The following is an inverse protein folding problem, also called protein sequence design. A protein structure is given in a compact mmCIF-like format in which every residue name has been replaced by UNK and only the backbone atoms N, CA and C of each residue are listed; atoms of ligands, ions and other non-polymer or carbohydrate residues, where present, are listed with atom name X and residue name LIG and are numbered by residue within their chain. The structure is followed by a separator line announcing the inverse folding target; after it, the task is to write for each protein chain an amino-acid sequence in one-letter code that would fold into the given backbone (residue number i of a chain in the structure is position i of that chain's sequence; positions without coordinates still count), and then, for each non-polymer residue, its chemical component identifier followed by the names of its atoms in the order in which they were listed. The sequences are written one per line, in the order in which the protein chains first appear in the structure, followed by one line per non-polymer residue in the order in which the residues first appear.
data_IF_982859563653
#
_entry.id   IF_982859563653
#
_cell.length_a   1.000
_cell.length_b   1.000
_cell.length_c   1.000
_cell.angle_alpha   90.00
_cell.angle_beta   90.00
_cell.angle_gamma   90.00
#
_symmetry.space_group_name_H-M   'P 1'
#
loop_
_entity.id
_entity.type
_entity.pdbx_description
1 polymer ?
#
# COMPACT_ATOMS: atom_id res chain seq x y z
N UNK A 1 12.14 -21.19 1.88
CA UNK A 1 13.01 -19.73 1.53
C UNK A 1 12.28 -19.45 0.42
N UNK A 2 12.07 -19.75 -1.01
CA UNK A 2 11.75 -19.30 -1.86
C UNK A 2 10.67 -18.12 -2.43
N UNK A 3 9.76 -18.43 -0.70
CA UNK A 3 8.47 -17.72 -0.94
C UNK A 3 8.68 -16.87 0.06
N UNK A 4 9.65 -16.71 1.24
CA UNK A 4 10.42 -15.80 1.83
C UNK A 4 10.73 -14.29 1.63
N UNK A 5 11.86 -15.01 0.50
CA UNK A 5 12.66 -14.25 -0.07
C UNK A 5 11.48 -13.28 -1.56
N UNK A 6 11.17 -14.31 -2.23
CA UNK A 6 9.97 -13.38 -3.15
C UNK A 6 8.63 -12.74 -1.95
N UNK A 7 8.78 -12.90 -1.03
CA UNK A 7 7.93 -11.71 0.10
C UNK A 7 8.82 -10.67 0.14
N UNK A 8 9.74 -10.42 0.42
CA UNK A 8 10.52 -9.36 0.75
C UNK A 8 10.70 -8.64 -0.36
N UNK A 9 10.79 -8.76 -1.47
CA UNK A 9 10.54 -8.31 -3.04
C UNK A 9 9.92 -7.81 -3.54
N UNK A 10 7.93 -8.66 -2.75
CA UNK A 10 6.77 -7.92 -3.32
C UNK A 10 7.08 -6.31 -2.46
N UNK A 11 7.66 -6.07 -1.38
CA UNK A 11 7.77 -5.30 0.06
C UNK A 11 8.78 -4.42 -0.87
N UNK A 12 8.64 -3.00 -0.83
CA UNK A 12 9.74 -2.31 -1.65
C UNK A 12 10.84 -2.36 -0.67
N UNK A 13 11.31 -2.73 0.35
CA UNK A 13 12.76 -2.97 0.74
C UNK A 13 13.79 -3.40 -0.45
N UNK A 14 14.26 -2.40 -0.74
CA UNK A 14 14.99 -2.65 -1.65
C UNK A 14 16.54 -2.65 -1.27
N UNK A 15 16.63 -1.91 0.07
CA UNK A 15 17.50 -1.89 0.80
C UNK A 15 17.84 -3.20 1.53
N UNK A 16 16.78 -4.02 2.09
CA UNK A 16 16.57 -4.86 2.71
C UNK A 16 17.31 -6.07 1.62
N UNK A 17 16.77 -5.69 0.33
CA UNK A 17 17.26 -7.14 -0.29
C UNK A 17 19.03 -6.41 -1.15
N UNK A 18 19.44 -5.35 -0.81
CA UNK A 18 20.41 -5.21 -1.28
C UNK A 18 21.38 -5.73 -0.17
N UNK A 19 21.31 -5.69 0.98
CA UNK A 19 21.75 -5.63 2.42
C UNK A 19 21.80 -7.66 2.43
N UNK A 20 20.79 -8.24 1.68
CA UNK A 20 21.02 -9.77 1.85
C UNK A 20 20.83 -10.46 0.33
N UNK A 21 21.09 -9.64 -0.81
CA UNK A 21 22.14 -10.35 -2.21
C UNK A 21 23.02 -10.72 -2.22
N UNK A 22 24.04 -10.43 -1.22
CA UNK A 22 25.00 -12.17 -1.47
C UNK A 22 24.73 -13.58 -0.68
N UNK A 23 23.46 -13.02 0.46
CA UNK A 23 23.08 -14.82 0.51
C UNK A 23 22.14 -15.23 -0.06
N UNK A 24 21.10 -14.33 -1.33
CA UNK A 24 20.16 -14.70 -2.09
C UNK A 24 21.10 -15.64 -3.53
N UNK A 25 22.05 -14.82 -3.44
CA UNK A 25 23.33 -15.10 -4.90
C UNK A 25 23.71 -16.92 -4.03
N UNK A 26 23.57 -17.28 -2.51
CA UNK A 26 24.34 -18.25 -2.40
C UNK A 26 23.55 -19.45 -2.38
N UNK A 27 22.17 -19.44 -2.01
CA UNK A 27 20.74 -20.14 -1.56
C UNK A 27 19.98 -20.18 -2.96
N UNK A 28 20.09 -19.19 -3.92
CA UNK A 28 19.29 -19.38 -4.91
C UNK A 28 20.06 -19.81 -6.36
N UNK A 29 20.01 -21.42 -6.22
CA UNK A 29 20.98 -21.94 -7.62
C UNK A 29 20.07 -21.49 -8.98
N UNK A 30 18.83 -21.57 -9.24
CA UNK A 30 18.06 -21.72 -10.17
C UNK A 30 18.14 -20.50 -11.14
N UNK A 31 18.68 -20.36 -11.78
CA UNK A 31 19.12 -18.92 -13.32
C UNK A 31 17.56 -18.34 -13.25
N UNK A 32 16.16 -19.25 -13.26
CA UNK A 32 14.85 -18.62 -14.11
C UNK A 32 14.66 -17.94 -12.57
N UNK A 33 14.56 -18.45 -11.48
CA UNK A 33 14.23 -17.50 -10.09
C UNK A 33 15.46 -16.64 -10.00
N UNK A 34 16.61 -16.61 -10.49
CA UNK A 34 17.06 -15.13 -9.99
C UNK A 34 16.74 -14.24 -10.83
N UNK A 35 16.39 -14.71 -12.32
CA UNK A 35 15.72 -13.78 -13.35
C UNK A 35 14.71 -12.95 -13.13
N UNK A 36 13.66 -13.71 -12.54
CA UNK A 36 12.15 -13.22 -12.18
C UNK A 36 12.09 -12.27 -10.77
N UNK A 37 13.31 -12.70 -9.41
CA UNK A 37 13.80 -11.28 -8.50
C UNK A 37 14.51 -10.63 -8.85
N UNK A 38 15.62 -10.49 -10.06
CA UNK A 38 16.20 -9.11 -10.43
C UNK A 38 15.25 -8.64 -11.18
N UNK A 39 14.22 -9.04 -11.88
CA UNK A 39 13.15 -8.51 -12.87
C UNK A 39 12.43 -7.47 -12.00
N UNK A 40 12.13 -8.17 -10.90
CA UNK A 40 11.11 -7.16 -9.76
C UNK A 40 11.99 -5.91 -9.18
N UNK A 41 12.83 -6.65 -8.71
CA UNK A 41 13.86 -5.57 -8.29
C UNK A 41 14.06 -4.48 -9.08
N UNK A 42 14.16 -4.69 -10.09
CA UNK A 42 14.63 -3.72 -11.22
C UNK A 42 13.71 -2.87 -11.01
N UNK A 43 12.38 -3.56 -11.64
CA UNK A 43 10.80 -2.56 -11.93
C UNK A 43 10.63 -1.55 -10.61
N UNK A 44 11.04 -2.43 -9.38
CA UNK A 44 10.32 -1.61 -8.10
C UNK A 44 11.53 -0.41 -7.98
N UNK A 45 12.90 -0.52 -7.95
CA UNK A 45 14.02 0.11 -8.06
C UNK A 45 13.42 1.25 -8.85
N UNK A 46 13.29 1.48 -10.61
CA UNK A 46 13.05 2.36 -11.24
C UNK A 46 12.12 2.66 -10.74
N UNK A 47 10.65 2.36 -10.62
CA UNK A 47 9.48 2.96 -10.16
C UNK A 47 9.69 4.09 -8.47
N UNK A 48 10.82 3.43 -7.80
CA UNK A 48 10.78 4.03 -6.33
C UNK A 48 11.70 5.69 -6.69
N UNK A 49 12.45 5.48 -7.99
CA UNK A 49 13.34 6.57 -8.44
C UNK A 49 12.73 7.59 -9.42
N UNK A 50 11.65 7.39 -9.72
CA UNK A 50 10.46 7.99 -10.72
C UNK A 50 9.41 7.63 -10.63
N UNK A 51 8.69 8.18 -9.07
CA UNK A 51 7.65 7.24 -8.68
C UNK A 51 6.48 8.09 -9.86
N UNK A 52 5.97 8.08 -10.43
CA UNK A 52 4.60 8.07 -11.41
C UNK A 52 3.67 9.20 -11.05
N UNK A 53 3.57 9.85 -11.22
CA UNK A 53 1.44 10.66 -10.91
C UNK A 53 1.09 9.58 -10.65
N UNK A 54 -0.08 9.65 -9.83
CA UNK A 54 -1.48 8.83 -9.56
C UNK A 54 -2.15 9.64 -10.83
N UNK A 55 -1.62 9.35 -11.89
CA UNK A 55 -2.01 9.76 -13.12
C UNK A 55 -3.74 8.86 -13.86
N UNK A 56 -4.66 8.80 -14.33
CA UNK A 56 -4.99 8.41 -15.01
C UNK A 56 -4.45 6.69 -15.05
N UNK A 57 -3.00 6.97 -15.60
CA UNK A 57 -2.74 5.76 -15.66
C UNK A 57 -1.90 4.41 -14.58
N UNK A 58 -1.69 5.40 -13.47
CA UNK A 58 -1.46 4.60 -12.21
C UNK A 58 -3.07 4.04 -11.36
N UNK A 59 -4.01 4.89 -12.05
CA UNK A 59 -5.59 4.42 -11.66
C UNK A 59 -6.20 3.42 -12.69
N UNK A 60 -5.76 3.50 -13.45
CA UNK A 60 -6.54 3.26 -14.70
C UNK A 60 -6.00 1.89 -15.42
N UNK A 61 -4.50 1.88 -15.79
CA UNK A 61 -3.78 0.64 -16.14
C UNK A 61 -3.14 -0.11 -15.90
N UNK A 62 -3.07 -0.79 -15.96
CA UNK A 62 -1.62 -2.16 -15.76
C UNK A 62 -0.31 -1.38 -15.67
N UNK A 63 0.36 -1.50 -14.46
CA UNK A 63 1.70 -1.47 -14.11
C UNK A 63 2.55 -1.19 -15.52
N UNK A 64 1.66 -1.18 -16.69
CA UNK A 64 2.79 -1.28 -17.99
C UNK A 64 3.27 -0.06 -17.92
N UNK A 65 4.37 0.34 -19.03
CA UNK A 65 5.42 1.59 -19.15
C UNK A 65 4.73 2.08 -20.38
N UNK A 66 3.90 1.57 -21.21
CA UNK A 66 3.17 2.22 -22.40
C UNK A 66 1.77 2.06 -22.70
N UNK A 67 0.74 2.18 -21.64
CA UNK A 67 -0.49 2.37 -21.65
C UNK A 67 -0.84 3.98 -22.05
N UNK A 68 -1.09 4.23 -23.28
CA UNK A 68 -1.75 5.53 -23.83
C UNK A 68 -3.41 5.22 -23.21
N UNK A 69 -3.89 4.47 -22.33
CA UNK A 69 -5.31 4.68 -22.29
C UNK A 69 -5.79 5.61 -20.88
N UNK A 70 -6.19 7.26 -21.51
CA UNK A 70 -6.62 8.07 -20.45
C UNK A 70 -8.16 7.96 -20.05
N UNK A 71 -9.19 6.65 -19.98
CA UNK A 71 -9.98 5.83 -19.67
C UNK A 71 -10.21 5.84 -18.29
N UNK A 72 -10.90 6.54 -17.33
CA UNK A 72 -11.20 6.84 -16.05
C UNK A 72 -12.48 5.10 -15.35
N UNK A 73 -11.29 4.39 -15.03
CA UNK A 73 -12.10 3.22 -14.80
C UNK A 73 -13.26 3.62 -13.27
N UNK A 74 -14.90 3.35 -13.78
CA UNK A 74 -15.64 3.59 -12.84
C UNK A 74 -15.64 3.03 -11.77
N UNK A 75 -14.98 1.84 -11.53
CA UNK A 75 -14.64 1.11 -10.17
C UNK A 75 -13.33 1.45 -9.42
N UNK A 76 -12.61 2.55 -9.99
CA UNK A 76 -11.53 3.48 -9.11
C UNK A 76 -12.38 4.96 -8.81
N UNK A 77 -13.71 5.04 -9.20
CA UNK A 77 -14.24 6.27 -8.59
C UNK A 77 -13.82 6.82 -7.13
N UNK A 78 -14.16 5.54 -6.23
CA UNK A 78 -13.94 6.16 -4.81
C UNK A 78 -12.39 6.54 -4.24
N UNK A 79 -11.64 5.65 -5.21
CA UNK A 79 -9.85 6.12 -5.01
C UNK A 79 -9.79 7.53 -5.13
N UNK A 80 -10.72 7.78 -6.77
CA UNK A 80 -10.55 9.43 -7.38
C UNK A 80 -11.35 10.39 -6.23
N UNK A 81 -12.46 10.07 -5.88
CA UNK A 81 -12.49 10.90 -5.24
C UNK A 81 -11.80 11.64 -3.97
N UNK A 82 -11.28 11.01 -3.22
CA UNK A 82 -10.39 10.77 -2.46
C UNK A 82 -9.01 11.45 -2.48
N UNK A 83 -8.48 11.04 -3.64
CA UNK A 83 -7.28 11.55 -3.76
C UNK A 83 -7.79 13.39 -4.30
N UNK A 84 -9.10 13.53 -5.28
CA UNK A 84 -9.28 15.24 -5.38
C UNK A 84 -10.21 15.71 -4.07
N UNK A 85 -10.65 14.98 -3.22
CA UNK A 85 -11.06 15.75 -1.72
C UNK A 85 -9.63 16.57 -1.30
N UNK A 86 -8.68 15.62 -1.41
CA UNK A 86 -7.27 15.63 -0.64
C UNK A 86 -6.34 15.95 -0.97
N UNK A 87 -6.63 16.71 -2.28
CA UNK A 87 -5.31 17.41 -3.16
C UNK A 87 -4.56 18.32 -2.16
N UNK A 88 -3.36 18.09 -2.32
CA UNK A 88 -2.00 18.74 -1.75
C UNK A 88 -1.53 18.14 -0.21
N UNK A 89 -2.43 17.11 -0.19
CA UNK A 89 -1.97 15.94 0.81
C UNK A 89 -1.05 14.85 0.58
N UNK A 90 -0.69 14.48 1.75
CA UNK A 90 -0.23 12.80 1.96
C UNK A 90 -0.81 11.87 1.86
N UNK A 91 -1.61 10.83 1.37
CA UNK A 91 -2.67 10.39 1.69
C UNK A 91 -2.18 8.31 2.03
N UNK A 92 -2.80 8.17 2.70
CA UNK A 92 -2.16 6.68 3.35
C UNK A 92 -3.24 6.16 3.02
N UNK A 93 -3.19 4.55 2.51
CA UNK A 93 -4.19 3.92 2.00
C UNK A 93 -3.50 2.51 2.77
N UNK A 94 -4.50 1.84 4.16
CA UNK A 94 -4.21 0.70 4.90
C UNK A 94 -5.29 -0.41 4.76
N UNK A 95 -5.07 -1.65 4.18
CA UNK A 95 -6.00 -2.65 4.01
C UNK A 95 -5.43 -4.02 4.31
N UNK A 96 -6.56 -4.17 5.04
CA UNK A 96 -6.24 -4.79 6.54
C UNK A 96 -7.56 -5.75 6.15
N UNK A 97 -7.70 -7.10 6.97
CA UNK A 97 -8.85 -7.84 7.22
C UNK A 97 -8.48 -8.35 8.96
N UNK A 98 -10.21 -8.74 9.86
CA UNK A 98 -9.58 -9.46 11.07
C UNK A 98 -9.13 -10.70 11.00
N UNK A 99 -9.35 -11.60 10.01
CA UNK A 99 -8.62 -12.39 10.07
C UNK A 99 -7.16 -12.94 9.84
N UNK A 100 -6.69 -11.53 9.97
CA UNK A 100 -5.08 -11.17 9.23
C UNK A 100 -4.35 -10.92 10.62
N UNK A 101 -3.65 -12.02 12.16
CA UNK A 101 -2.91 -11.28 12.46
C UNK A 101 -2.01 -10.29 12.45
N UNK A 102 -0.93 -10.25 11.46
CA UNK A 102 -0.27 -8.99 10.93
C UNK A 102 -0.63 -7.70 10.35
N UNK A 103 -2.01 -8.29 10.50
CA UNK A 103 -2.54 -6.84 10.36
C UNK A 103 -3.09 -6.21 11.25
N UNK A 104 -3.47 -6.69 12.46
CA UNK A 104 -3.86 -6.64 13.77
C UNK A 104 -2.81 -6.45 14.85
N UNK A 105 -1.54 -6.41 14.53
CA UNK A 105 -0.04 -6.44 14.71
C UNK A 105 0.37 -4.81 14.64
N UNK A 106 -0.48 -4.19 13.85
CA UNK A 106 -0.21 -2.92 12.57
C UNK A 106 -1.58 -2.16 13.46
N UNK A 107 -2.54 -1.96 14.12
CA UNK A 107 -3.17 -1.12 14.75
C UNK A 107 -2.64 -0.42 15.54
N UNK A 108 -2.07 -0.63 16.28
CA UNK A 108 -1.30 0.24 17.81
C UNK A 108 0.02 0.95 16.75
N UNK A 109 0.80 0.70 16.33
CA UNK A 109 1.39 1.54 15.62
C UNK A 109 0.66 2.68 14.13
N UNK A 110 -0.39 2.17 13.60
CA UNK A 110 -1.36 2.78 12.92
C UNK A 110 -1.34 3.92 13.71
N UNK A 111 -2.08 4.10 15.36
CA UNK A 111 -2.29 5.29 15.97
C UNK A 111 -0.93 5.86 16.33
N UNK A 112 0.15 5.14 16.45
CA UNK A 112 1.44 6.61 17.13
C UNK A 112 1.49 6.92 15.45
N UNK A 113 1.40 6.49 14.27
CA UNK A 113 2.01 6.65 12.84
C UNK A 113 0.85 8.36 12.72
N UNK A 114 -0.17 8.21 13.11
CA UNK A 114 -1.39 9.16 13.45
C UNK A 114 -0.94 10.46 14.16
N UNK A 115 -0.88 10.51 15.31
CA UNK A 115 -0.23 11.04 16.43
C UNK A 115 0.99 12.02 15.50
N UNK A 116 2.32 11.35 15.04
CA UNK A 116 2.91 11.88 14.58
C UNK A 116 2.90 13.19 13.59
N UNK A 117 1.67 13.44 12.88
CA UNK A 117 1.60 13.77 11.44
C UNK A 117 -0.07 14.37 12.28
N UNK A 118 -0.22 16.20 11.62
CA UNK A 118 -1.32 16.65 11.40
C UNK A 118 -2.69 16.07 9.72
N UNK A 119 -3.68 16.20 10.50
CA UNK A 119 -4.73 15.63 9.16
C UNK A 119 -4.84 16.71 8.35
N UNK A 120 -4.24 17.80 8.05
CA UNK A 120 -3.72 18.63 7.01
C UNK A 120 -2.46 18.41 6.02
N UNK A 121 -1.80 17.27 7.00
CA UNK A 121 -0.20 16.98 6.22
C UNK A 121 -0.61 15.71 5.47
N UNK A 122 -1.36 14.39 6.69
CA UNK A 122 -1.48 13.09 6.21
C UNK A 122 -3.06 12.45 6.58
N UNK A 123 -3.64 12.11 5.64
CA UNK A 123 -4.80 11.24 5.64
C UNK A 123 -4.60 9.78 5.30
N UNK A 124 -5.17 9.13 6.43
CA UNK A 124 -5.23 7.76 6.45
C UNK A 124 -6.23 7.15 6.54
N UNK A 125 -6.64 6.29 4.82
CA UNK A 125 -7.83 5.65 5.15
C UNK A 125 -7.76 4.17 5.51
N UNK A 126 -7.89 3.73 6.75
CA UNK A 126 -8.00 2.32 7.05
C UNK A 126 -9.20 1.37 6.45
N UNK A 127 -8.86 0.64 5.60
CA UNK A 127 -9.95 -0.30 4.51
C UNK A 127 -9.97 -1.60 5.08
N UNK A 128 -11.10 -1.94 5.57
CA UNK A 128 -11.28 -3.27 6.27
C UNK A 128 -11.98 -4.24 5.11
N UNK A 129 -11.11 -5.44 4.92
CA UNK A 129 -11.39 -6.20 3.22
C UNK A 129 -12.67 -7.23 4.14
N UNK A 130 -12.66 -7.82 5.32
CA UNK A 130 -13.14 -8.96 5.62
C UNK A 130 -14.53 -8.66 5.75
N UNK A 131 -15.06 -9.74 5.68
CA UNK A 131 -16.65 -9.72 6.19
C UNK A 131 -17.14 -10.48 7.62
N UNK A 132 -18.16 -10.84 8.11
CA UNK A 132 -18.84 -9.60 8.01
C UNK A 132 -18.61 -8.18 9.05
N UNK A 133 -19.42 -7.00 8.05
CA UNK A 133 -19.04 -5.75 8.39
C UNK A 133 -19.08 -5.69 9.84
N UNK A 134 -20.08 -6.36 10.81
CA UNK A 134 -20.50 -6.49 11.93
C UNK A 134 -19.08 -6.76 13.19
N UNK A 135 -18.31 -8.06 12.67
CA UNK A 135 -17.18 -7.81 13.26
C UNK A 135 -15.62 -6.77 12.81
N UNK A 136 -15.88 -5.93 11.60
CA UNK A 136 -15.02 -4.74 11.80
C UNK A 136 -15.53 -4.00 12.79
N UNK A 137 -16.71 -3.48 12.89
CA UNK A 137 -17.29 -2.52 13.88
C UNK A 137 -16.46 -3.08 15.14
N UNK A 138 -16.81 -4.46 15.93
CA UNK A 138 -16.01 -4.55 17.07
C UNK A 138 -14.62 -4.72 16.95
N UNK A 139 -13.84 -4.80 15.85
CA UNK A 139 -12.67 -4.58 16.07
C UNK A 139 -12.27 -3.25 16.21
N UNK A 140 -13.20 -1.99 15.26
CA UNK A 140 -12.77 -0.31 15.40
C UNK A 140 -13.02 0.02 17.19
N UNK A 141 -13.87 -0.87 17.98
CA UNK A 141 -13.81 -0.81 19.12
C UNK A 141 -12.40 -0.95 20.04
N UNK A 142 -12.41 -2.50 19.76
CA UNK A 142 -11.60 -3.47 20.46
C UNK A 142 -9.79 -2.45 20.39
N UNK A 143 -9.56 -1.66 19.37
CA UNK A 143 -8.31 -1.56 18.92
C UNK A 143 -8.22 -0.14 18.96
N UNK A 144 -9.92 1.08 19.13
CA UNK A 144 -9.66 2.43 19.45
C UNK A 144 -9.23 2.96 18.42
N UNK A 145 -9.82 2.75 17.49
CA UNK A 145 -9.55 3.11 16.26
C UNK A 145 -10.39 4.61 16.01
N UNK A 146 -11.94 4.17 16.28
CA UNK A 146 -12.78 5.61 15.92
C UNK A 146 -12.18 6.82 16.78
N UNK A 147 -12.53 7.90 15.83
CA UNK A 147 -12.22 9.29 16.42
C UNK A 147 -10.93 9.78 16.69
N UNK A 148 -10.30 9.29 15.98
CA UNK A 148 -8.59 9.39 16.15
C UNK A 148 -7.94 10.13 14.66
N UNK A 149 -9.04 10.83 13.59
CA UNK A 149 -8.44 11.53 12.32
C UNK A 149 -8.13 10.18 11.52
N UNK A 150 -8.53 9.04 11.29
CA UNK A 150 -8.09 7.83 10.69
C UNK A 150 -9.34 7.61 10.23
N UNK A 151 -9.63 7.57 8.57
CA UNK A 151 -10.71 7.43 8.11
C UNK A 151 -11.05 5.97 8.01
N UNK A 152 -11.79 5.52 9.01
CA UNK A 152 -12.12 3.64 9.21
C UNK A 152 -13.33 3.64 8.16
N UNK A 153 -13.06 2.87 7.09
CA UNK A 153 -14.12 2.36 6.13
C UNK A 153 -13.93 0.48 6.03
N UNK A 154 -15.11 0.22 5.82
CA UNK A 154 -15.64 -1.11 5.30
C UNK A 154 -15.50 -0.83 3.86
N UNK A 155 -14.74 -2.18 3.13
CA UNK A 155 -14.82 -1.92 1.83
C UNK A 155 -16.51 -2.36 0.88
N UNK A 156 -17.15 -2.82 1.89
CA UNK A 156 -18.27 -2.99 0.91
C UNK A 156 -19.08 -1.75 0.74
N UNK A 157 -18.94 -0.76 1.82
CA UNK A 157 -19.85 0.69 1.83
C UNK A 157 -19.13 1.79 1.18
N UNK A 158 -17.47 1.67 0.82
CA UNK A 158 -16.58 2.53 0.45
C UNK A 158 -16.14 1.97 -1.14
N UNK A 159 -15.64 1.22 -1.15
CA UNK A 159 -15.65 -0.20 -2.49
C UNK A 159 -16.84 -0.15 -3.33
N UNK A 160 -17.39 -0.74 -2.25
CA UNK A 160 -18.25 -1.94 -3.15
C UNK A 160 -17.18 -3.47 -3.40
N UNK A 161 -17.92 -4.68 -3.58
CA UNK A 161 -17.13 -6.22 -3.23
C UNK A 161 -16.28 -5.88 -4.96
N UNK A 162 -17.67 -5.80 -5.63
CA UNK A 162 -17.26 -5.91 -6.90
C UNK A 162 -15.92 -5.53 -7.44
N UNK A 163 -16.15 -3.75 -7.15
CA UNK A 163 -15.11 -2.69 -7.44
C UNK A 163 -13.90 -2.94 -6.73
N UNK A 164 -13.93 -3.48 -5.23
CA UNK A 164 -12.58 -3.79 -4.63
C UNK A 164 -11.84 -4.78 -5.18
N UNK A 165 -12.81 -6.40 -5.95
CA UNK A 165 -11.40 -7.20 -6.83
C UNK A 165 -11.22 -7.06 -8.01
N UNK A 166 -11.89 -6.08 -8.69
CA UNK A 166 -10.66 -4.81 -9.74
C UNK A 166 -9.73 -4.22 -9.58
N UNK A 167 -9.66 -3.60 -8.29
CA UNK A 167 -8.82 -2.92 -7.44
C UNK A 167 -7.41 -3.87 -7.24
N UNK A 168 -8.06 -4.89 -6.69
CA UNK A 168 -7.42 -5.96 -6.29
C UNK A 168 -6.43 -6.33 -7.03
N UNK A 169 -6.67 -6.61 -8.07
CA UNK A 169 -6.18 -7.33 -9.33
C UNK A 169 -5.52 -6.34 -9.87
N UNK A 170 -5.74 -4.73 -10.34
CA UNK A 170 -5.19 -3.99 -11.02
C UNK A 170 -3.98 -3.06 -9.68
N UNK A 171 -4.07 -3.05 -8.66
CA UNK A 171 -2.44 -2.75 -7.45
C UNK A 171 -2.33 -4.28 -7.37
N UNK A 172 -2.33 -5.47 -7.30
CA UNK A 172 -1.48 -6.73 -6.89
C UNK A 172 -1.87 -6.67 -5.71
N UNK A 173 -3.00 -6.52 -5.31
CA UNK A 173 -3.12 -6.58 -3.43
C UNK A 173 -3.43 -8.22 -3.35
N UNK A 174 -1.94 -9.60 -3.26
CA UNK A 174 -1.72 -10.78 -3.31
C UNK A 174 -1.87 -11.04 -2.05
N UNK A 175 -1.86 -10.29 -0.96
CA UNK A 175 -1.90 -10.36 0.97
C UNK A 175 -1.90 -9.19 1.64
N UNK A 176 -2.42 -9.89 2.84
CA UNK A 176 -2.83 -8.69 3.70
C UNK A 176 -1.71 -8.49 4.69
N UNK A 177 -1.57 -7.58 5.26
CA UNK A 177 -1.82 -6.03 5.14
C UNK A 177 -0.86 -5.79 4.00
N UNK A 178 -1.73 -4.72 3.46
CA UNK A 178 -1.00 -4.21 2.19
C UNK A 178 -1.45 -2.69 2.30
N UNK A 179 -0.45 -1.65 1.60
CA UNK A 179 -0.56 -0.56 1.84
C UNK A 179 -0.18 0.20 0.62
N UNK A 180 -0.54 1.42 0.68
CA UNK A 180 -0.22 2.59 -0.28
C UNK A 180 0.58 4.03 0.01
N UNK A 181 1.08 4.58 -0.60
CA UNK A 181 1.78 5.84 -0.05
C UNK A 181 1.78 6.74 -0.80
N UNK A 182 0.78 7.96 -1.20
CA UNK A 182 0.72 8.71 -1.99
C UNK A 182 1.02 10.23 -1.51
N UNK A 183 2.25 10.82 -2.23
CA UNK A 183 2.44 12.36 -2.28
C UNK A 183 1.75 13.42 -2.30
N UNK A 184 2.00 14.43 -1.83
CA UNK A 184 1.29 15.71 -2.33
C UNK A 184 0.79 15.82 -4.06
N UNK A 185 1.90 15.74 -5.03
CA UNK A 185 1.34 15.81 -6.01
C UNK A 185 0.70 14.58 -6.86
N UNK A 186 -0.06 13.85 -5.92
CA UNK A 186 -1.10 12.27 -6.58
C UNK A 186 -0.04 11.43 -6.58
N UNK A 187 1.52 10.76 -6.52
CA UNK A 187 2.48 10.11 -6.85
C UNK A 187 2.51 8.93 -5.82
N UNK A 188 2.22 7.75 -6.62
CA UNK A 188 2.71 6.84 -5.06
C UNK A 188 3.76 6.58 -5.14
N UNK A 189 4.11 6.36 -4.10
CA UNK A 189 5.74 6.65 -3.29
C UNK A 189 6.26 5.55 -2.63
N UNK A 190 5.38 4.92 -1.98
CA UNK A 190 5.53 3.42 -1.66
C UNK A 190 3.99 2.54 -1.97
N UNK A 191 4.55 1.42 -1.90
CA UNK A 191 3.68 0.55 -1.60
C UNK A 191 3.65 -0.63 -0.90
N UNK A 192 2.84 -2.02 -0.99
CA UNK A 192 2.84 -3.34 -0.71
C UNK A 192 3.14 -3.55 1.10
N UNK A 193 3.45 -4.82 1.25
CA UNK A 193 3.35 -4.89 2.89
C UNK A 193 4.45 -4.40 3.87
N UNK A 194 5.66 -3.93 2.85
CA UNK A 194 6.50 -3.07 4.17
C UNK A 194 6.18 -1.93 4.28
N UNK A 195 5.64 -1.30 3.54
CA UNK A 195 5.39 0.05 4.16
C UNK A 195 4.21 0.04 4.91
N UNK A 196 5.14 -0.60 6.05
CA UNK A 196 4.13 -0.91 7.47
C UNK A 196 3.76 -0.03 8.25
N UNK A 197 3.15 0.50 9.13
CA UNK A 197 3.10 1.71 10.20
C UNK A 197 4.54 1.71 11.23
N UNK A 198 4.51 0.33 11.36
CA UNK A 198 6.26 -0.06 12.53
C UNK A 198 7.40 -0.19 11.66
N UNK A 199 6.91 0.24 10.59
CA UNK A 199 8.53 0.20 9.96
C UNK A 199 9.00 1.69 10.10
N UNK A 200 10.16 2.01 9.96
CA UNK A 200 10.40 3.41 10.42
C UNK A 200 10.80 3.57 9.75
N UNK A 201 11.42 3.80 8.53
CA UNK A 201 11.31 3.76 7.00
C UNK A 201 10.29 4.81 6.65
N UNK A 202 8.85 4.17 6.69
CA UNK A 202 7.52 4.73 6.52
C UNK A 202 7.78 6.30 7.03
N UNK A 203 8.22 6.12 7.98
CA UNK A 203 7.75 7.62 9.12
C UNK A 203 8.72 8.69 8.28
N UNK A 204 10.21 7.92 7.65
CA UNK A 204 10.70 9.27 7.23
C UNK A 204 10.44 9.84 5.86
N UNK A 205 9.83 8.54 5.14
CA UNK A 205 9.01 8.86 3.94
C UNK A 205 8.13 9.99 3.61
N UNK A 206 6.74 9.20 4.69
CA UNK A 206 5.69 10.83 4.96
C UNK A 206 6.74 12.17 5.06
N UNK A 207 7.30 12.35 6.06
CA UNK A 207 8.33 13.67 7.15
C UNK A 207 9.05 13.81 5.10
N UNK A 208 9.16 13.57 4.60
CA UNK A 208 9.65 13.94 3.28
C UNK A 208 8.72 14.23 2.38
N UNK A 209 7.49 13.85 2.19
CA UNK A 209 6.46 13.93 1.59
C UNK A 209 5.31 15.20 2.13
N UNK A 210 5.48 15.56 3.63
CA UNK A 210 4.70 16.22 3.95
C UNK A 210 5.73 17.73 3.70
N UNK A 211 7.27 17.26 3.01
CA UNK A 211 7.71 19.03 3.07
C UNK A 211 7.65 19.50 1.78
#
# INVERSE_FOLDING_TARGET
YTKLIAGSLCTNDTLAFHEKRTQFDSIVKMSHLRAQVMQIYNQTKSYLKNPQPVSDNLLYGEFHENSKHTTRMPYMKPVYDVLEKNRGKVIYFDFWARWCPPCLAEMEPLKQLRSKFSTDDLIIYSICVSEPKEQWEECLNEYSLKNRGIECVHVTDYLGINNYQKIRKQWKIDRMPYYVLINRKGQIIDFGTAARPSNPQLVSRIEEAVK
#
